data_IF_051754634439
#
_entry.id   IF_051754634439
#
_cell.length_a   1.000
_cell.length_b   1.000
_cell.length_c   1.000
_cell.angle_alpha   90.00
_cell.angle_beta   90.00
_cell.angle_gamma   90.00
#
_symmetry.space_group_name_H-M   'P 1'
#
loop_
_entity.id
_entity.type
_entity.pdbx_description
1 polymer ?
#
# COMPACT_ATOMS: atom_id res chain seq x y z
N UNK A 1 -2.70 4.58 -19.74
CA UNK A 1 -2.60 4.69 -19.50
C UNK A 1 -2.44 4.87 -18.85
N UNK A 2 -2.26 4.56 -18.37
CA UNK A 2 -2.15 5.15 -16.97
C UNK A 2 -1.14 4.73 -16.68
N UNK A 3 -0.86 5.07 -16.63
CA UNK A 3 -0.46 5.39 -15.97
C UNK A 3 -0.14 5.84 -15.22
N UNK A 4 -0.68 5.72 -15.36
CA UNK A 4 -0.20 6.13 -14.44
C UNK A 4 0.67 6.08 -14.12
N UNK A 5 1.32 6.14 -13.62
CA UNK A 5 1.80 6.09 -13.27
C UNK A 5 2.83 5.78 -13.24
N UNK A 6 3.40 5.87 -13.43
CA UNK A 6 4.11 5.11 -12.92
C UNK A 6 4.62 5.45 -12.28
N UNK A 7 5.43 5.26 -11.63
CA UNK A 7 5.10 5.47 -10.16
C UNK A 7 6.42 5.34 -9.88
N UNK A 8 6.81 5.94 -10.18
CA UNK A 8 8.69 6.57 -9.80
C UNK A 8 8.30 7.38 -8.66
N UNK A 9 9.03 7.15 -7.54
CA UNK A 9 8.66 7.95 -6.48
C UNK A 9 9.70 9.48 -7.18
N UNK A 10 8.88 10.45 -6.53
CA UNK A 10 9.07 11.77 -6.78
C UNK A 10 8.62 12.18 -8.52
N UNK A 11 8.50 11.28 -9.38
CA UNK A 11 7.22 11.45 -10.65
C UNK A 11 5.96 11.52 -10.35
N UNK A 12 5.70 11.37 -9.64
CA UNK A 12 3.74 11.40 -9.39
C UNK A 12 3.60 12.91 -9.72
N UNK A 13 2.48 12.88 -10.91
CA UNK A 13 1.86 14.07 -10.27
C UNK A 13 1.65 15.08 -9.35
N UNK A 14 1.98 16.24 -9.82
CA UNK A 14 1.80 17.36 -8.35
C UNK A 14 0.51 16.69 -7.39
N UNK A 15 0.96 16.85 -6.36
CA UNK A 15 0.05 16.95 -5.10
C UNK A 15 -0.24 15.25 -5.00
N UNK A 16 0.39 14.40 -5.96
CA UNK A 16 -0.19 12.83 -5.69
C UNK A 16 1.32 11.94 -4.86
N UNK A 17 1.84 11.32 -4.01
CA UNK A 17 2.83 10.86 -3.57
C UNK A 17 2.29 8.89 -3.86
N UNK A 18 3.29 8.16 -4.03
CA UNK A 18 2.79 6.79 -3.49
C UNK A 18 3.96 6.54 -1.97
N UNK A 19 3.15 5.87 -1.12
CA UNK A 19 4.24 5.26 0.22
C UNK A 19 4.38 4.00 -0.24
N UNK A 20 5.69 3.83 0.02
CA UNK A 20 6.35 2.54 -0.21
C UNK A 20 7.34 1.73 1.27
N UNK A 21 6.86 0.65 0.86
CA UNK A 21 7.40 -0.01 2.32
C UNK A 21 7.24 0.31 3.14
N UNK A 22 6.07 0.43 3.52
CA UNK A 22 5.65 1.20 5.51
C UNK A 22 5.50 -0.79 5.53
N UNK A 23 6.48 -0.76 6.71
CA UNK A 23 6.69 -2.20 7.28
C UNK A 23 6.41 -1.65 8.44
N UNK A 24 5.78 -2.88 9.45
CA UNK A 24 5.74 -2.63 10.85
C UNK A 24 6.57 -3.97 11.34
N UNK A 25 7.54 -3.78 12.12
CA UNK A 25 7.96 -5.21 12.54
C UNK A 25 6.77 -6.19 13.29
N UNK A 26 6.94 -7.37 13.02
CA UNK A 26 5.50 -8.51 13.87
C UNK A 26 6.33 -7.61 15.39
N UNK A 27 6.90 -7.32 15.74
CA UNK A 27 6.92 -7.24 17.29
C UNK A 27 5.99 -6.15 17.58
N UNK A 28 6.44 -5.07 17.02
CA UNK A 28 5.35 -4.34 16.80
C UNK A 28 4.00 -4.06 17.06
N UNK A 29 3.65 -4.78 16.33
CA UNK A 29 1.94 -4.85 16.10
C UNK A 29 1.61 -5.32 17.53
N UNK A 30 0.31 -4.27 17.69
CA UNK A 30 -0.75 -4.42 18.41
C UNK A 30 0.00 -3.28 19.60
N UNK A 31 0.76 -2.77 19.67
CA UNK A 31 1.19 -1.83 20.35
C UNK A 31 0.71 -0.02 19.99
N UNK A 32 0.43 0.06 19.06
CA UNK A 32 -0.27 1.01 18.21
C UNK A 32 0.81 1.78 17.22
N UNK A 33 1.82 1.47 17.34
CA UNK A 33 3.10 1.59 16.15
C UNK A 33 2.77 1.65 14.84
N UNK A 34 2.29 0.80 14.68
CA UNK A 34 1.63 1.12 13.06
C UNK A 34 1.13 2.10 12.69
N UNK A 35 -0.07 2.25 14.02
CA UNK A 35 -1.27 3.27 13.40
C UNK A 35 -0.19 4.95 13.35
N UNK A 36 0.54 4.84 14.64
CA UNK A 36 1.33 5.98 14.88
C UNK A 36 2.46 6.21 13.47
N UNK A 37 2.93 5.24 13.03
CA UNK A 37 4.20 5.41 12.02
C UNK A 37 2.47 6.08 10.72
N UNK A 38 1.45 5.27 10.16
CA UNK A 38 0.63 5.52 9.29
C UNK A 38 0.35 7.46 9.94
N UNK A 39 -0.11 7.51 11.01
CA UNK A 39 -0.42 9.70 11.09
C UNK A 39 0.50 9.81 10.96
N UNK A 40 2.01 9.68 11.38
CA UNK A 40 3.28 10.52 11.24
C UNK A 40 3.05 10.85 9.56
N UNK A 41 3.47 9.52 8.94
CA UNK A 41 3.33 9.54 7.62
C UNK A 41 2.37 11.08 7.03
N UNK A 42 0.50 10.53 7.60
CA UNK A 42 0.04 11.63 6.93
C UNK A 42 0.29 12.58 7.50
N UNK A 43 1.12 12.64 8.62
CA UNK A 43 1.25 14.89 8.82
C UNK A 43 1.88 14.75 8.15
N UNK A 44 3.28 14.17 7.36
CA UNK A 44 4.23 14.93 6.62
C UNK A 44 3.54 15.11 5.51
N UNK A 45 3.08 13.83 4.95
CA UNK A 45 2.68 14.54 3.60
C UNK A 45 1.37 15.47 3.62
N UNK A 46 0.89 16.08 4.62
CA UNK A 46 -0.19 17.17 4.58
C UNK A 46 0.79 18.09 4.34
N UNK A 47 2.34 18.24 5.71
CA UNK A 47 2.51 19.27 6.05
C UNK A 47 3.52 20.03 4.23
N UNK A 48 3.38 18.65 3.89
CA UNK A 48 4.46 18.97 2.18
C UNK A 48 3.79 19.41 0.78
N UNK A 49 2.31 19.41 1.19
CA UNK A 49 1.11 20.07 0.70
C UNK A 49 0.62 19.24 -0.64
N UNK A 50 0.76 17.93 -0.06
CA UNK A 50 0.34 16.16 -0.91
C UNK A 50 -0.72 16.27 -0.52
N UNK A 51 -1.68 16.10 -1.87
CA UNK A 51 -3.38 16.22 -1.88
C UNK A 51 -4.15 14.70 -1.75
N UNK A 52 -2.91 13.65 -2.51
CA UNK A 52 -3.24 12.69 -2.21
C UNK A 52 -2.15 11.31 -2.50
N UNK A 53 -2.39 10.77 -1.73
CA UNK A 53 -1.09 9.62 -0.99
C UNK A 53 -1.86 8.17 -1.82
N UNK A 54 -1.12 7.08 -2.37
CA UNK A 54 -1.95 5.73 -2.23
C UNK A 54 -0.76 4.60 -2.26
N UNK A 55 -0.98 3.70 -2.42
CA UNK A 55 -0.43 2.53 -1.89
C UNK A 55 -0.85 1.00 -2.33
N UNK A 56 0.40 0.57 -2.36
CA UNK A 56 -0.66 -1.46 -3.15
C UNK A 56 0.15 -1.79 -2.10
N UNK A 57 -0.92 -3.27 -1.68
CA UNK A 57 -0.71 -4.33 -0.63
C UNK A 57 -0.93 -5.14 -1.63
N UNK A 58 -1.01 -6.70 -0.88
CA UNK A 58 -1.27 -7.84 -1.27
C UNK A 58 -2.42 -8.31 -0.51
N UNK A 59 -3.27 -9.47 -1.50
CA UNK A 59 -4.93 -9.85 -0.53
C UNK A 59 -4.61 -10.25 0.54
N UNK A 60 -3.42 -11.05 0.67
CA UNK A 60 -3.23 -12.05 2.02
C UNK A 60 -2.57 -11.06 3.18
N UNK A 61 -2.55 -9.64 2.99
CA UNK A 61 -1.69 -8.70 4.42
C UNK A 61 -2.71 -8.35 4.80
N UNK A 62 -3.46 -9.25 5.63
CA UNK A 62 -5.11 -8.75 6.41
C UNK A 62 -4.31 -7.83 7.35
N UNK A 63 -3.27 -7.88 8.00
CA UNK A 63 -2.88 -6.97 9.48
C UNK A 63 -2.49 -5.47 8.62
N UNK A 64 -1.87 -5.61 7.29
CA UNK A 64 -1.49 -4.50 6.65
C UNK A 64 -3.32 -3.92 5.97
N UNK A 65 -4.10 -4.53 5.50
CA UNK A 65 -5.24 -4.02 5.32
C UNK A 65 -6.31 -3.58 6.71
N UNK A 66 -6.35 -4.40 7.32
CA UNK A 66 -6.64 -3.47 8.70
C UNK A 66 -6.24 -2.51 9.20
N UNK A 67 -4.39 -2.39 9.10
CA UNK A 67 -4.18 -0.88 9.40
C UNK A 67 -4.30 0.03 8.48
N UNK A 68 -4.32 -0.37 7.92
CA UNK A 68 -4.64 1.12 6.67
C UNK A 68 -5.94 1.95 6.57
N UNK A 69 -6.77 0.72 6.69
CA UNK A 69 -8.18 1.16 6.78
C UNK A 69 -8.77 1.62 7.81
N UNK A 70 -7.97 1.62 9.27
CA UNK A 70 -8.40 2.24 10.57
C UNK A 70 -7.83 3.55 10.49
N UNK A 71 -6.50 3.66 9.62
CA UNK A 71 -5.69 5.13 9.36
C UNK A 71 -6.52 5.63 8.79
N UNK A 72 -7.73 5.64 7.72
CA UNK A 72 -8.34 6.57 7.05
C UNK A 72 -8.45 5.94 6.17
N UNK A 73 -7.66 4.97 5.09
CA UNK A 73 -6.98 4.81 3.80
C UNK A 73 -8.07 3.95 3.23
N UNK A 74 -8.56 4.59 2.19
CA UNK A 74 -9.60 3.87 1.56
C UNK A 74 -9.67 2.86 0.14
N UNK A 75 -9.81 1.65 0.20
CA UNK A 75 -9.74 0.65 -0.76
C UNK A 75 -10.56 1.14 -2.11
N UNK A 76 -9.36 1.52 -3.35
CA UNK A 76 -9.91 2.33 -4.42
C UNK A 76 -9.76 0.90 -5.61
N UNK A 77 -8.60 0.23 -5.65
CA UNK A 77 -9.15 -0.86 -7.03
C UNK A 77 -8.51 -2.63 -6.51
N UNK A 78 -8.78 -3.26 -7.11
CA UNK A 78 -8.25 -4.60 -6.89
C UNK A 78 -7.86 -4.68 -8.74
N UNK A 79 -6.36 -5.63 -8.70
CA UNK A 79 -5.90 -6.05 -9.80
C UNK A 79 -5.91 -7.77 -9.80
N UNK A 80 -7.02 -8.07 -10.03
CA UNK A 80 -7.26 -9.72 -9.85
C UNK A 80 -5.91 -10.43 -10.31
N UNK A 81 -5.02 -11.33 -9.91
CA UNK A 81 -4.24 -12.09 -10.81
C UNK A 81 -2.71 -11.24 -10.80
N UNK A 82 -3.07 -9.90 -10.37
CA UNK A 82 -1.31 -9.22 -10.54
C UNK A 82 -0.58 -9.95 -10.16
N UNK A 83 -0.33 -10.94 -8.68
CA UNK A 83 0.89 -11.65 -8.59
C UNK A 83 1.07 -12.87 -9.04
N UNK A 84 0.17 -13.15 -9.87
CA UNK A 84 0.03 -14.76 -10.78
C UNK A 84 0.92 -14.14 -12.00
N UNK A 85 0.74 -12.90 -12.56
CA UNK A 85 1.30 -12.60 -13.63
C UNK A 85 2.74 -12.05 -13.50
N UNK A 86 2.77 -11.58 -12.06
CA UNK A 86 4.56 -11.30 -11.83
C UNK A 86 5.17 -12.44 -11.68
N UNK A 87 4.66 -13.35 -11.18
CA UNK A 87 5.26 -14.83 -10.79
C UNK A 87 5.68 -15.58 -11.91
N UNK A 88 4.83 -15.58 -13.05
CA UNK A 88 5.19 -16.38 -14.47
C UNK A 88 6.01 -15.40 -14.99
N UNK A 89 5.89 -14.10 -15.47
CA UNK A 89 6.86 -13.30 -16.02
C UNK A 89 8.37 -12.79 -15.73
N UNK A 90 8.11 -12.18 -14.41
CA UNK A 90 8.94 -11.53 -14.01
C UNK A 90 10.28 -12.10 -12.31
N UNK A 91 9.42 -12.63 -11.18
CA UNK A 91 9.68 -12.68 -10.27
C UNK A 91 9.01 -14.22 -10.11
N UNK A 92 9.92 -15.18 -10.24
CA UNK A 92 9.44 -16.90 -10.29
C UNK A 92 9.26 -17.30 -8.82
N UNK A 93 9.89 -16.23 -7.76
CA UNK A 93 10.20 -17.38 -6.41
C UNK A 93 8.84 -16.04 -5.91
N UNK A 94 8.12 -15.45 -6.11
CA UNK A 94 7.15 -15.11 -5.37
C UNK A 94 6.04 -16.37 -5.07
N UNK A 95 6.05 -15.96 -3.70
CA UNK A 95 5.54 -17.57 -3.02
C UNK A 95 3.41 -17.77 -4.08
N UNK A 96 3.44 -18.88 -3.63
CA UNK A 96 1.64 -19.01 -4.25
C UNK A 96 1.18 -18.77 -2.89
N UNK A 97 1.35 -19.58 -1.83
CA UNK A 97 0.66 -19.12 -0.53
C UNK A 97 1.58 -17.95 0.25
N UNK A 98 0.34 -16.99 0.74
CA UNK A 98 0.71 -15.93 1.29
C UNK A 98 0.93 -15.76 2.84
N UNK A 99 0.43 -15.24 3.59
CA UNK A 99 0.11 -15.03 4.87
C UNK A 99 -1.24 -15.86 5.62
N UNK A 100 -1.26 -16.31 6.41
CA UNK A 100 -2.83 -16.80 6.60
C UNK A 100 -2.90 -18.31 5.82
N UNK A 101 -2.03 -18.74 4.98
CA UNK A 101 -2.04 -19.76 4.25
C UNK A 101 -3.61 -19.19 3.09
N UNK A 102 -3.54 -18.12 2.80
CA UNK A 102 -4.09 -17.04 1.64
C UNK A 102 -3.08 -17.40 0.11
N UNK A 103 -4.08 -18.10 -0.79
CA UNK A 103 -3.19 -17.80 -1.89
C UNK A 103 -2.79 -16.04 -2.32
N UNK A 104 -1.70 -15.89 -2.81
CA UNK A 104 -1.57 -14.42 -2.87
C UNK A 104 -1.57 -14.50 -4.29
N UNK A 105 -2.10 -13.90 -4.82
CA UNK A 105 -2.68 -13.57 -5.93
C UNK A 105 -2.42 -12.13 -6.75
N UNK A 106 -3.39 -11.44 -5.75
CA UNK A 106 -3.90 -10.44 -6.33
C UNK A 106 -3.25 -9.21 -5.55
N UNK A 107 -3.48 -7.83 -6.05
CA UNK A 107 -2.82 -6.33 -5.56
C UNK A 107 -4.00 -5.52 -5.08
N UNK A 108 -3.95 -4.72 -4.16
CA UNK A 108 -5.32 -3.98 -3.79
C UNK A 108 -4.35 -2.33 -4.15
N UNK A 109 -5.12 -1.90 -4.15
CA UNK A 109 -4.51 -0.56 -4.29
C UNK A 109 -5.49 0.87 -3.03
N UNK A 110 -4.61 1.13 -2.13
CA UNK A 110 -5.75 2.16 -1.04
C UNK A 110 -5.31 3.45 -1.41
N UNK A 111 -5.90 4.54 -1.27
CA UNK A 111 -5.48 6.17 -1.23
C UNK A 111 -6.18 6.74 -0.08
N UNK A 112 -5.18 7.77 0.44
CA UNK A 112 -5.75 8.40 1.03
C UNK A 112 -5.75 10.42 0.48
N UNK A 113 -6.89 10.87 1.51
CA UNK A 113 -6.73 12.24 0.84
C UNK A 113 -6.65 12.97 1.76
N UNK A 114 -5.78 14.10 1.79
CA UNK A 114 -5.32 15.05 2.63
C UNK A 114 -5.59 16.42 2.31
N UNK A 115 -6.74 16.53 2.90
CA UNK A 115 -7.44 17.67 2.60
C UNK A 115 -6.60 19.06 3.53
N UNK A 116 -6.57 20.35 2.92
CA UNK A 116 -5.67 20.95 4.08
C UNK A 116 -6.54 21.50 5.05
#
# INVERSE_FOLDING_TARGET
MSNHKQHTTGTEAAGEVEVRAVAVADAARGRGLGRRLMDAVAAALRASGVERAWLVTTNDNLAALALYQKAGWRLVAVRPGALDELRRTIKPSIPEIGQHGIPLRDELELELHLDP
#
